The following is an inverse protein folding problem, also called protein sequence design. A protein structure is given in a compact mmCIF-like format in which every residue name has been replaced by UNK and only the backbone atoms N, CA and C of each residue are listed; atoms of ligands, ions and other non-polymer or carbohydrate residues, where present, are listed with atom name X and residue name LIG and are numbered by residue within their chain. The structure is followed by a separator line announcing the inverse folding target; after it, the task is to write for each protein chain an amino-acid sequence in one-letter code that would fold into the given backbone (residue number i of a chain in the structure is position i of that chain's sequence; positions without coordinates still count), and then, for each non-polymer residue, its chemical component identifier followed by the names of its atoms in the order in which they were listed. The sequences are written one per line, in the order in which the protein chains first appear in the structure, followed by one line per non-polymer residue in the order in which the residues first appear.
data_IF_561081236511
#
_entry.id   IF_561081236511
#
_cell.length_a   1.000
_cell.length_b   1.000
_cell.length_c   1.000
_cell.angle_alpha   90.00
_cell.angle_beta   90.00
_cell.angle_gamma   90.00
#
_symmetry.space_group_name_H-M   'P 1'
#
loop_
_entity.id
_entity.type
_entity.pdbx_description
1 polymer ?
#
# COMPACT_ATOMS: atom_id res chain seq x y z
N UNK A 1 -10.69 10.59 -3.63
CA UNK A 1 -10.20 9.47 -2.64
C UNK A 1 -9.41 8.38 -3.90
N UNK A 2 -7.90 8.00 -3.24
CA UNK A 2 -7.34 7.64 -4.60
C UNK A 2 -6.83 5.92 -3.91
N UNK A 3 -7.39 5.03 -4.76
CA UNK A 3 -7.09 3.83 -4.54
C UNK A 3 -5.80 2.84 -4.92
N UNK A 4 -5.13 2.45 -4.13
CA UNK A 4 -3.78 2.06 -4.24
C UNK A 4 -3.50 0.75 -4.32
N UNK A 5 -3.41 0.25 -5.50
CA UNK A 5 -3.29 -1.81 -5.28
C UNK A 5 -1.44 -1.66 -4.97
N UNK A 6 -1.10 -2.65 -3.93
CA UNK A 6 0.60 -2.29 -3.51
C UNK A 6 0.67 -4.15 -4.44
N UNK A 7 1.65 -4.06 -5.19
CA UNK A 7 2.44 -4.99 -5.79
C UNK A 7 3.60 -5.32 -5.54
N UNK A 8 4.25 -6.23 -4.32
CA UNK A 8 5.44 -6.77 -4.35
C UNK A 8 6.03 -7.95 -3.77
N UNK A 9 6.90 -8.58 -4.12
CA UNK A 9 7.64 -9.66 -4.11
C UNK A 9 8.11 -10.63 -2.60
N UNK A 10 8.33 -9.07 -1.88
CA UNK A 10 8.80 -8.74 -0.59
C UNK A 10 7.35 -8.35 0.48
N UNK A 11 7.24 -9.07 1.11
CA UNK A 11 6.14 -8.84 2.32
C UNK A 11 6.38 -7.67 3.22
N UNK A 12 7.85 -7.48 3.52
CA UNK A 12 8.32 -6.69 4.17
C UNK A 12 7.91 -5.35 3.48
N UNK A 13 8.76 -5.53 2.52
CA UNK A 13 8.17 -3.65 1.31
C UNK A 13 7.24 -3.84 1.44
N UNK A 14 6.09 -4.62 0.91
CA UNK A 14 4.55 -4.46 0.85
C UNK A 14 4.35 -3.87 2.20
N UNK A 15 4.34 -4.22 2.95
CA UNK A 15 3.66 -3.56 4.60
C UNK A 15 4.20 -2.60 5.16
N UNK A 16 5.71 -2.02 4.64
CA UNK A 16 5.87 -0.98 4.64
C UNK A 16 5.55 0.27 3.51
N UNK A 17 5.51 -0.36 2.25
CA UNK A 17 4.27 0.82 1.28
C UNK A 17 3.07 0.56 2.08
N UNK A 18 2.45 -0.42 2.36
CA UNK A 18 0.90 -0.22 3.35
C UNK A 18 0.96 1.53 3.97
N UNK A 19 2.28 1.23 4.71
CA UNK A 19 2.28 1.63 6.01
C UNK A 19 2.32 3.24 5.39
N UNK A 20 2.89 3.65 4.22
CA UNK A 20 3.32 4.97 4.10
C UNK A 20 2.68 5.35 3.34
N UNK A 21 1.02 4.82 2.29
CA UNK A 21 0.23 5.10 2.17
C UNK A 21 -0.75 5.32 3.03
N UNK A 22 -0.84 4.71 4.05
CA UNK A 22 -2.00 5.25 5.45
C UNK A 22 -1.26 6.52 5.89
N UNK A 23 -0.31 7.14 5.51
CA UNK A 23 0.11 8.69 6.08
C UNK A 23 -0.49 9.68 5.13
N UNK A 24 -0.66 8.94 3.63
CA UNK A 24 -0.97 9.69 2.92
C UNK A 24 -2.60 10.46 3.00
N UNK A 25 -3.21 11.52 3.00
CA UNK A 25 -4.09 12.04 3.18
C UNK A 25 -4.88 11.98 1.71
N UNK A 26 -6.24 11.57 1.43
CA UNK A 26 -7.08 10.98 0.61
C UNK A 26 -6.42 9.78 -0.17
N UNK A 27 -5.58 8.94 0.15
CA UNK A 27 -5.13 7.56 -0.43
C UNK A 27 -5.43 6.25 0.53
N UNK A 28 -5.74 5.60 -0.06
CA UNK A 28 -6.47 4.21 0.32
C UNK A 28 -5.69 2.82 -0.16
N UNK A 29 -5.40 1.88 0.67
CA UNK A 29 -4.73 0.62 0.25
C UNK A 29 -5.62 0.18 -0.18
N UNK A 30 -6.11 -0.67 -1.56
CA UNK A 30 -7.31 -1.56 -1.39
C UNK A 30 -7.07 -3.01 -1.48
N UNK A 31 -6.15 -3.09 -1.78
CA UNK A 31 -5.32 -4.51 -1.28
C UNK A 31 -3.59 -4.65 -2.03
N UNK A 32 -3.01 -5.57 -1.58
CA UNK A 32 -1.61 -6.24 -1.84
C UNK A 32 -1.58 -7.22 -2.68
N UNK A 33 -0.57 -7.55 -3.90
CA UNK A 33 -0.33 -8.53 -4.34
C UNK A 33 0.94 -8.82 -4.25
N UNK A 34 1.63 -10.45 -4.69
CA UNK A 34 2.64 -10.91 -4.49
C UNK A 34 3.23 -11.69 -5.74
#
# INVERSE_FOLDING_TARGET
MINVLIVDDDAMVAELNRRYVAQISGFHCCGTAS
#
